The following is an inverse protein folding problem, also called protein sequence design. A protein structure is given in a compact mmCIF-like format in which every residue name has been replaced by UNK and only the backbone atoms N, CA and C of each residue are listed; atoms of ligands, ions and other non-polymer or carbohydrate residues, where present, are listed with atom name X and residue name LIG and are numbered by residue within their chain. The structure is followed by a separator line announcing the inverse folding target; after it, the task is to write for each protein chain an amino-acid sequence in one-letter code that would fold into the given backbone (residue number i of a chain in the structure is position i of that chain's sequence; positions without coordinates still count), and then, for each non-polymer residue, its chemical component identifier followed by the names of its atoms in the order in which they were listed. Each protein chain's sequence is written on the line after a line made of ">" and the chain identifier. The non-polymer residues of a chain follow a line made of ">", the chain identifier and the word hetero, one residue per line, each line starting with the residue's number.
data_IF_054838921107
#
_entry.id   IF_054838921107
#
_cell.length_a   1.000
_cell.length_b   1.000
_cell.length_c   1.000
_cell.angle_alpha   90.00
_cell.angle_beta   90.00
_cell.angle_gamma   90.00
#
_symmetry.space_group_name_H-M   'P 1'
#
loop_
_entity.id
_entity.type
_entity.pdbx_description
1 polymer ?
#
# COMPACT_ATOMS: atom_id res chain seq x y z
N UNK A 1 0.29 3.91 -13.95
CA UNK A 1 1.15 5.04 -13.29
C UNK A 1 0.76 6.29 -13.01
N UNK A 2 0.25 6.38 -11.40
CA UNK A 2 -0.35 7.48 -10.70
C UNK A 2 0.32 8.29 -9.61
N UNK A 3 1.24 6.99 -9.15
CA UNK A 3 2.26 7.57 -7.69
C UNK A 3 2.93 8.40 -8.25
N UNK A 4 3.75 9.47 -7.61
CA UNK A 4 4.38 10.70 -7.96
C UNK A 4 5.73 10.54 -6.80
N UNK A 5 5.88 9.46 -6.15
CA UNK A 5 7.09 9.26 -5.05
C UNK A 5 7.09 9.97 -3.96
N UNK A 6 6.08 10.80 -3.43
CA UNK A 6 5.57 11.99 -2.62
C UNK A 6 6.49 11.25 -0.78
N UNK A 7 6.43 9.86 -0.88
CA UNK A 7 6.33 9.17 0.51
C UNK A 7 5.31 9.81 1.68
N UNK A 8 4.48 10.36 1.44
CA UNK A 8 3.54 10.77 2.69
C UNK A 8 2.43 9.40 3.08
N UNK A 9 2.54 8.58 2.14
CA UNK A 9 1.77 7.41 2.54
C UNK A 9 2.30 6.59 3.70
N UNK A 10 3.80 6.19 3.53
CA UNK A 10 4.83 5.68 4.55
C UNK A 10 4.61 5.41 5.86
N UNK A 11 4.44 6.68 6.52
CA UNK A 11 4.05 6.82 7.72
C UNK A 11 2.46 6.56 8.43
N UNK A 12 1.70 6.63 7.56
CA UNK A 12 0.44 6.94 7.40
C UNK A 12 -0.22 5.41 7.53
N UNK A 13 0.39 4.39 7.28
CA UNK A 13 0.40 2.50 7.17
C UNK A 13 0.20 2.16 8.66
N UNK A 14 -0.63 1.98 9.63
CA UNK A 14 -0.23 1.48 10.98
C UNK A 14 0.17 0.23 11.32
N UNK A 15 0.53 -0.85 9.67
CA UNK A 15 0.95 -2.11 9.56
C UNK A 15 2.17 -2.36 9.04
N UNK A 16 2.63 -1.07 8.82
CA UNK A 16 4.22 -0.68 8.02
C UNK A 16 4.15 -1.31 6.71
N UNK A 17 3.00 -1.53 6.02
CA UNK A 17 2.89 -2.60 4.59
C UNK A 17 3.28 -1.84 3.26
N UNK A 18 3.20 0.03 3.58
CA UNK A 18 3.62 0.24 2.21
C UNK A 18 5.38 0.88 2.05
N UNK A 19 5.77 0.45 0.72
CA UNK A 19 7.30 0.80 0.70
C UNK A 19 7.68 1.42 -0.56
N UNK A 20 8.63 2.10 -0.44
CA UNK A 20 9.01 2.25 -2.08
C UNK A 20 9.53 1.65 -2.96
N UNK A 21 9.39 1.46 -4.10
CA UNK A 21 9.84 0.24 -4.90
C UNK A 21 11.06 -0.13 -4.56
N UNK A 22 12.11 0.44 -4.68
CA UNK A 22 14.21 0.63 -4.55
C UNK A 22 13.94 -0.57 -3.14
N UNK A 23 12.90 -0.18 -2.17
CA UNK A 23 12.97 -0.81 -0.87
C UNK A 23 12.14 -1.48 -0.33
N UNK A 24 11.22 -2.44 -0.96
CA UNK A 24 10.59 -3.52 -0.84
C UNK A 24 11.56 -4.53 -0.65
N UNK A 25 10.88 -5.43 0.36
CA UNK A 25 11.67 -6.12 0.80
C UNK A 25 11.93 -7.62 -0.23
N UNK A 26 13.00 -8.42 -0.15
CA UNK A 26 13.42 -9.53 -1.44
C UNK A 26 12.37 -10.51 -1.03
N UNK A 27 11.41 -10.89 0.23
CA UNK A 27 10.67 -12.16 0.57
C UNK A 27 8.87 -11.31 -0.46
N UNK A 28 8.99 -10.28 -0.50
CA UNK A 28 8.07 -9.33 -0.77
C UNK A 28 7.93 -8.39 -2.33
N UNK A 29 9.09 -8.82 -2.98
CA UNK A 29 9.51 -8.32 -4.61
C UNK A 29 8.04 -8.68 -5.31
N UNK A 30 7.91 -9.68 -5.54
CA UNK A 30 6.63 -9.95 -6.00
C UNK A 30 5.15 -9.47 -6.21
N UNK A 31 4.74 -8.20 -4.90
CA UNK A 31 3.85 -7.02 -5.02
C UNK A 31 4.49 -6.25 -5.58
N UNK A 32 5.01 -5.80 -6.04
CA UNK A 32 5.63 -5.07 -7.06
C UNK A 32 4.77 -5.10 -8.31
N UNK A 33 5.30 -6.07 -9.09
CA UNK A 33 4.23 -6.58 -10.12
C UNK A 33 2.84 -6.46 -9.97
N UNK A 34 2.41 -7.45 -8.98
CA UNK A 34 0.85 -7.20 -8.72
C UNK A 34 0.33 -5.98 -8.64
N UNK A 35 0.98 -5.08 -7.71
CA UNK A 35 0.19 -4.10 -7.54
C UNK A 35 -0.04 -3.13 -9.03
N UNK A 36 0.94 -3.33 -9.94
CA UNK A 36 1.19 -2.53 -11.35
C UNK A 36 -0.47 -2.88 -12.20
N UNK A 37 -0.04 -4.53 -11.98
CA UNK A 37 -1.39 -5.31 -12.59
C UNK A 37 -2.53 -4.71 -11.97
N UNK A 38 -2.53 -5.34 -10.42
CA UNK A 38 -4.31 -4.31 -10.18
C UNK A 38 -4.55 -3.07 -9.90
N UNK A 39 -3.58 -2.51 -10.12
CA UNK A 39 -3.89 -0.76 -10.27
C UNK A 39 -4.63 -0.59 -11.79
N UNK A 40 -4.34 -1.59 -12.36
CA UNK A 40 -4.86 -1.27 -14.11
C UNK A 40 -6.11 -2.05 -14.21
N UNK A 41 -6.76 -3.25 -13.23
CA UNK A 41 -7.57 -4.40 -13.51
C UNK A 41 -8.87 -3.48 -13.40
N UNK A 42 -9.13 -2.48 -13.54
CA UNK A 42 -10.80 -1.60 -13.33
C UNK A 42 -10.49 -2.22 -11.73
N UNK A 43 -10.30 -2.14 -10.63
CA UNK A 43 -10.50 -2.05 -9.27
C UNK A 43 -11.41 -0.53 -9.11
N UNK A 44 -12.13 -0.39 -8.07
CA UNK A 44 -12.65 0.49 -7.56
C UNK A 44 -11.41 1.60 -6.87
N UNK A 45 -11.01 3.09 -7.12
CA UNK A 45 -10.53 4.01 -7.05
C UNK A 45 -10.79 4.26 -5.54
N UNK A 46 -10.29 4.19 -4.00
CA UNK A 46 -10.22 4.54 -2.98
C UNK A 46 -9.75 5.71 -2.73
N UNK A 47 -10.83 6.98 -2.56
CA UNK A 47 -10.22 8.52 -2.24
C UNK A 47 -10.72 8.86 -0.98
N UNK A 48 -11.58 8.04 -0.10
CA UNK A 48 -11.93 8.38 0.95
C UNK A 48 -11.25 7.00 2.08
N UNK A 49 -11.30 7.46 3.57
CA UNK A 49 -10.85 6.59 4.61
C UNK A 49 -12.13 5.71 4.70
N UNK A 50 -11.91 4.26 5.20
CA UNK A 50 -13.12 3.45 5.34
C UNK A 50 -12.39 2.70 6.71
N UNK A 51 -13.34 2.35 7.42
CA UNK A 51 -13.11 1.68 8.87
C UNK A 51 -12.34 0.51 8.27
N UNK A 52 -10.94 0.12 9.24
CA UNK A 52 -10.43 -1.33 9.26
C UNK A 52 -11.39 -2.32 9.07
N UNK A 53 -11.07 -2.95 8.37
CA UNK A 53 -11.88 -4.61 8.03
C UNK A 53 -12.10 -5.10 9.22
N UNK A 54 -10.69 -5.13 10.33
CA UNK A 54 -10.75 -5.74 11.69
C UNK A 54 -10.62 -4.87 12.97
N UNK A 55 -10.91 -4.34 14.09
CA UNK A 55 -10.53 -3.71 15.24
C UNK A 55 -8.28 -3.49 15.29
N UNK A 56 -7.87 -3.06 14.90
CA UNK A 56 -6.45 -3.15 14.78
C UNK A 56 -6.25 -3.42 16.44
N UNK A 57 -5.59 -4.77 16.50
CA UNK A 57 -5.22 -4.92 17.58
C UNK A 57 -3.52 -3.92 18.06
N UNK A 58 -4.24 -3.07 19.16
CA UNK A 58 -3.78 -1.97 19.98
C UNK A 58 -2.25 -1.54 18.82
N UNK A 59 -1.94 -0.63 18.80
CA UNK A 59 -0.64 -0.34 18.54
C UNK A 59 0.22 -0.66 19.78
N UNK A 60 1.45 -1.35 19.54
CA UNK A 60 2.40 -1.71 20.41
C UNK A 60 3.43 -0.56 20.43
#
# INVERSE_FOLDING_TARGET
>A
ETCIDCDVCVPECPVEAIFAEANVPPEWAHFTQMNAEKSQSGLPTITARLDPLCEPAAAH
#
